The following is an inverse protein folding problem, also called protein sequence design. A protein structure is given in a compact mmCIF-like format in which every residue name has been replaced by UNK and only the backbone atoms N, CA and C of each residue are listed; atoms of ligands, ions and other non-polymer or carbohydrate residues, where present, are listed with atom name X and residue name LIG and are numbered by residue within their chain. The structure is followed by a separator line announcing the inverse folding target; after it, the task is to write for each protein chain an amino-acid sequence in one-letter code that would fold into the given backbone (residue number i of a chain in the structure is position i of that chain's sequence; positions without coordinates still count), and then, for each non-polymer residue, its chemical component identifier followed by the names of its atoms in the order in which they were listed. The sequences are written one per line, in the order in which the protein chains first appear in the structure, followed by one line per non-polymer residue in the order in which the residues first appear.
data_IF_689530742904
#
_entry.id   IF_689530742904
#
_cell.length_a   1.000
_cell.length_b   1.000
_cell.length_c   1.000
_cell.angle_alpha   90.00
_cell.angle_beta   90.00
_cell.angle_gamma   90.00
#
_symmetry.space_group_name_H-M   'P 1'
#
loop_
_entity.id
_entity.type
_entity.pdbx_description
1 polymer ?
#
# COMPACT_ATOMS: atom_id res chain seq x y z
N UNK A 1 -12.64 -9.52 -10.68
CA UNK A 1 -14.06 -10.29 -10.17
C UNK A 1 -15.01 -10.43 -11.68
N UNK A 2 -15.54 -11.39 -12.14
CA UNK A 2 -16.56 -11.78 -12.99
C UNK A 2 -17.61 -11.01 -13.07
N UNK A 3 -18.75 -11.00 -13.86
CA UNK A 3 -19.97 -10.23 -14.34
C UNK A 3 -20.75 -10.55 -13.36
N UNK A 4 -21.12 -11.87 -12.73
CA UNK A 4 -21.99 -11.96 -11.76
C UNK A 4 -21.51 -11.79 -10.55
N UNK A 5 -20.59 -11.61 -9.76
CA UNK A 5 -19.54 -11.03 -8.66
C UNK A 5 -19.70 -9.37 -8.63
N UNK A 6 -19.68 -8.70 -9.87
CA UNK A 6 -20.04 -7.27 -9.92
C UNK A 6 -21.50 -6.80 -9.89
N UNK A 7 -22.36 -7.94 -10.19
CA UNK A 7 -23.54 -7.39 -10.10
C UNK A 7 -24.08 -7.68 -8.76
N UNK A 8 -23.70 -8.49 -7.82
CA UNK A 8 -24.09 -8.89 -6.55
C UNK A 8 -23.28 -7.82 -5.80
N UNK A 9 -22.70 -7.21 -6.19
CA UNK A 9 -21.99 -6.09 -5.52
C UNK A 9 -22.45 -4.65 -5.70
N UNK A 10 -23.23 -4.42 -7.01
CA UNK A 10 -24.12 -3.46 -6.96
C UNK A 10 -25.38 -3.66 -6.34
N UNK A 11 -25.60 -4.92 -6.04
CA UNK A 11 -27.31 -5.56 -5.99
C UNK A 11 -26.94 -5.02 -4.08
N UNK A 12 -25.86 -5.67 -3.52
CA UNK A 12 -25.33 -4.84 -2.19
C UNK A 12 -25.40 -3.49 -1.90
N UNK A 13 -24.61 -2.80 -2.76
CA UNK A 13 -24.84 -1.00 -2.55
C UNK A 13 -26.22 -0.86 -3.07
N UNK A 14 -26.91 -0.92 -3.54
CA UNK A 14 -27.60 -0.78 -3.54
C UNK A 14 -29.02 -0.55 -2.29
N UNK A 15 -28.94 -2.13 -1.60
CA UNK A 15 -29.76 -2.00 -0.69
C UNK A 15 -28.74 -1.71 0.88
N UNK A 16 -27.45 -1.24 0.39
CA UNK A 16 -27.23 -0.75 1.85
C UNK A 16 -28.65 0.42 2.72
N UNK A 17 -28.17 0.53 3.75
CA UNK A 17 -28.84 1.56 4.20
C UNK A 17 -27.29 2.26 5.27
N UNK A 18 -27.79 3.46 5.14
CA UNK A 18 -26.46 4.72 6.02
C UNK A 18 -26.50 3.75 7.29
N UNK A 19 -25.32 3.57 7.61
CA UNK A 19 -24.78 3.02 9.11
C UNK A 19 -23.35 4.37 9.46
N UNK A 20 -23.19 3.72 10.95
CA UNK A 20 -22.44 4.30 11.69
C UNK A 20 -21.12 4.93 11.15
N UNK A 21 -20.87 3.59 10.44
CA UNK A 21 -19.54 3.96 9.86
C UNK A 21 -19.70 5.27 8.62
N UNK A 22 -20.81 5.12 7.76
CA UNK A 22 -20.58 6.45 6.83
C UNK A 22 -21.45 7.51 7.58
N UNK A 23 -22.21 7.47 8.84
CA UNK A 23 -22.16 8.63 9.77
C UNK A 23 -20.80 9.41 10.11
N UNK A 24 -19.84 8.49 10.78
CA UNK A 24 -18.67 8.81 10.61
C UNK A 24 -17.91 9.42 9.69
N UNK A 25 -17.55 8.69 8.58
CA UNK A 25 -17.37 9.74 7.48
C UNK A 25 -17.97 10.85 7.05
N UNK A 26 -19.17 10.88 7.45
CA UNK A 26 -19.92 11.86 6.84
C UNK A 26 -19.54 13.34 7.99
N UNK A 27 -18.95 12.94 9.23
CA UNK A 27 -18.74 14.01 10.51
C UNK A 27 -16.92 14.02 9.84
N UNK A 28 -16.26 13.41 9.98
CA UNK A 28 -14.70 13.36 9.33
C UNK A 28 -14.16 14.36 8.39
N UNK A 29 -14.83 13.81 7.03
CA UNK A 29 -14.59 14.72 6.02
C UNK A 29 -14.46 15.79 5.61
N UNK A 30 -13.48 16.65 5.20
CA UNK A 30 -13.18 17.96 5.58
C UNK A 30 -14.17 18.85 4.54
N UNK A 31 -14.87 19.62 4.71
CA UNK A 31 -15.84 20.46 3.84
C UNK A 31 -14.91 21.14 2.91
N UNK A 32 -16.07 20.97 1.99
CA UNK A 32 -15.62 21.36 0.14
C UNK A 32 -15.03 23.33 -0.19
N UNK A 33 -15.52 23.96 0.60
CA UNK A 33 -15.56 25.09 0.53
C UNK A 33 -15.57 25.37 -0.44
N UNK A 34 -16.47 25.14 -1.85
CA UNK A 34 -16.39 25.38 -3.10
C UNK A 34 -15.38 24.46 -3.68
N UNK A 35 -14.09 23.90 -3.62
CA UNK A 35 -13.34 23.04 -4.34
C UNK A 35 -13.86 21.95 -4.70
N UNK A 36 -13.93 21.91 -6.04
CA UNK A 36 -14.61 20.58 -7.09
C UNK A 36 -13.84 19.41 -6.68
N UNK A 37 -12.36 19.51 -6.65
CA UNK A 37 -11.61 18.44 -6.15
C UNK A 37 -11.49 17.76 -4.69
N UNK A 38 -12.10 18.56 -3.59
CA UNK A 38 -12.54 18.31 -2.54
C UNK A 38 -13.67 17.51 -2.20
N UNK A 39 -14.57 18.35 -2.99
CA UNK A 39 -15.69 17.13 -3.11
C UNK A 39 -15.97 16.37 -3.82
N UNK A 40 -15.03 15.94 -5.32
CA UNK A 40 -14.96 14.87 -5.51
C UNK A 40 -14.62 13.91 -4.65
N UNK A 41 -13.16 14.08 -3.95
CA UNK A 41 -12.24 12.96 -3.16
C UNK A 41 -13.26 12.79 -1.88
N UNK A 42 -14.12 13.65 -1.15
CA UNK A 42 -14.97 13.36 -0.51
C UNK A 42 -16.24 12.32 -0.59
N UNK A 43 -16.73 12.78 -1.82
CA UNK A 43 -17.46 11.81 -2.90
C UNK A 43 -17.29 9.91 -2.51
N UNK A 44 -15.87 9.82 -3.24
CA UNK A 44 -14.89 8.76 -3.59
C UNK A 44 -14.65 7.75 -2.47
N UNK A 45 -14.37 8.81 -1.26
CA UNK A 45 -14.43 8.28 0.22
C UNK A 45 -15.58 7.64 1.09
N UNK A 46 -16.78 8.48 0.46
CA UNK A 46 -17.97 8.19 1.07
C UNK A 46 -18.06 6.64 0.25
N UNK A 47 -17.99 6.71 -0.79
CA UNK A 47 -18.47 5.61 -1.95
C UNK A 47 -17.55 4.03 -1.64
N UNK A 48 -16.19 4.60 -1.39
CA UNK A 48 -15.42 3.33 -0.43
C UNK A 48 -15.46 2.64 0.93
N UNK A 49 -15.88 3.65 1.88
CA UNK A 49 -16.75 3.07 3.04
C UNK A 49 -17.87 2.36 3.21
N UNK A 50 -18.94 2.72 2.22
CA UNK A 50 -20.38 2.26 1.77
C UNK A 50 -19.96 0.79 1.13
N UNK A 51 -18.58 0.82 0.47
CA UNK A 51 -18.63 -0.48 0.16
C UNK A 51 -18.09 -1.05 1.02
N UNK A 52 -17.27 -0.90 1.73
CA UNK A 52 -16.66 -1.67 2.53
C UNK A 52 -17.68 -2.02 3.62
N UNK A 53 -18.54 -0.96 4.22
CA UNK A 53 -19.67 -1.44 4.96
C UNK A 53 -20.43 -2.80 4.66
N UNK A 54 -20.98 -3.01 2.91
CA UNK A 54 -21.47 -3.95 2.85
C UNK A 54 -21.34 -5.16 3.29
N UNK A 55 -20.09 -5.44 3.49
CA UNK A 55 -19.08 -6.86 3.72
C UNK A 55 -19.44 -7.43 4.93
N UNK A 56 -19.87 -6.16 5.80
CA UNK A 56 -20.75 -7.24 7.20
C UNK A 56 -19.41 -7.17 8.09
N UNK A 57 -18.21 -6.84 8.69
CA UNK A 57 -17.08 -7.08 9.13
C UNK A 57 -17.60 -6.50 10.61
N UNK A 58 -16.71 -8.02 11.09
CA UNK A 58 -16.84 -7.12 13.06
C UNK A 58 -15.54 -6.54 13.07
N UNK A 59 -15.04 -6.06 14.44
CA UNK A 59 -14.25 -5.08 14.92
C UNK A 59 -12.68 -6.11 14.37
N UNK A 60 -12.73 -6.47 14.89
CA UNK A 60 -11.42 -7.88 14.40
C UNK A 60 -11.34 -8.28 12.87
N UNK A 61 -12.17 -8.84 11.93
CA UNK A 61 -11.80 -8.90 10.39
C UNK A 61 -11.95 -7.37 9.81
N UNK A 62 -12.91 -6.32 10.24
CA UNK A 62 -12.44 -4.53 9.79
C UNK A 62 -10.89 -4.63 10.02
N UNK A 63 -10.18 -4.59 11.04
CA UNK A 63 -8.82 -4.30 11.29
C UNK A 63 -7.87 -4.79 10.37
N UNK A 64 -8.57 -6.42 9.92
CA UNK A 64 -7.63 -7.31 9.15
C UNK A 64 -7.62 -6.72 7.99
N UNK A 65 -8.93 -6.42 7.27
CA UNK A 65 -8.97 -5.70 5.85
C UNK A 65 -8.69 -4.92 5.69
N UNK A 66 -8.60 -3.51 6.58
CA UNK A 66 -7.98 -2.26 6.49
C UNK A 66 -6.42 -2.59 6.00
N UNK A 67 -5.83 -3.21 7.14
CA UNK A 67 -4.58 -3.52 6.36
C UNK A 67 -4.58 -4.21 5.43
N UNK A 68 -4.94 -5.12 4.96
CA UNK A 68 -4.29 -5.85 3.85
C UNK A 68 -4.83 -5.14 2.58
N UNK A 69 -6.05 -4.42 2.26
CA UNK A 69 -6.37 -3.30 1.68
C UNK A 69 -5.48 -1.89 1.40
N UNK A 70 -4.89 -1.63 2.79
CA UNK A 70 -3.77 -0.34 2.72
C UNK A 70 -2.30 -1.01 1.68
N UNK A 71 -2.17 -2.43 2.28
CA UNK A 71 -1.37 -2.82 1.36
C UNK A 71 -1.53 -2.89 0.19
N UNK A 72 -2.23 -3.38 -0.31
CA UNK A 72 -3.09 -3.73 -2.15
C UNK A 72 -3.23 -2.54 -2.98
N UNK A 73 -3.87 -1.42 -1.96
CA UNK A 73 -3.81 -0.32 -2.68
C UNK A 73 -2.15 0.70 -2.93
N UNK A 74 -1.65 0.40 -1.71
CA UNK A 74 -0.21 0.24 -2.03
C UNK A 74 1.13 -0.07 -2.80
N UNK A 75 0.49 -1.27 -3.43
CA UNK A 75 1.28 -2.11 -4.12
C UNK A 75 1.62 -3.24 -3.96
N UNK A 76 2.16 -3.41 -2.44
CA UNK A 76 3.02 -4.21 -1.39
C UNK A 76 2.46 -5.64 -1.49
N UNK A 77 3.34 -6.56 -1.03
CA UNK A 77 2.51 -7.95 -0.64
C UNK A 77 1.94 -7.93 0.61
N UNK A 78 1.02 -9.02 0.45
CA UNK A 78 0.27 -9.31 1.43
C UNK A 78 1.15 -10.37 2.36
N UNK A 79 1.51 -11.14 1.78
CA UNK A 79 2.39 -11.99 2.45
C UNK A 79 3.76 -12.01 2.30
N UNK A 80 5.25 -12.58 2.58
CA UNK A 80 6.21 -12.58 2.45
C UNK A 80 6.59 -12.62 1.01
N UNK A 81 7.70 -12.72 0.54
CA UNK A 81 8.20 -12.81 -0.80
C UNK A 81 9.25 -13.93 -0.51
N UNK A 82 9.41 -14.95 -1.65
CA UNK A 82 9.97 -16.41 -1.43
C UNK A 82 10.76 -15.97 -2.33
N UNK A 83 11.19 -15.53 -3.35
CA UNK A 83 12.81 -15.16 -3.86
C UNK A 83 12.13 -16.16 -5.23
N UNK A 84 11.33 -16.83 -5.50
CA UNK A 84 11.14 -17.94 -6.24
C UNK A 84 11.34 -17.11 -7.97
N UNK A 85 11.47 -17.71 -8.92
CA UNK A 85 11.90 -17.15 -10.54
C UNK A 85 10.89 -16.93 -10.70
N UNK A 86 9.81 -16.87 -10.53
CA UNK A 86 8.69 -16.38 -11.24
C UNK A 86 7.86 -15.16 -10.36
N UNK A 87 8.95 -14.95 -9.13
CA UNK A 87 8.10 -14.00 -8.67
C UNK A 87 9.30 -12.43 -9.54
N UNK A 88 10.50 -12.65 -10.44
CA UNK A 88 11.13 -11.57 -10.69
C UNK A 88 10.65 -11.40 -12.42
N UNK A 89 10.92 -10.29 -12.73
CA UNK A 89 10.50 -9.43 -13.78
C UNK A 89 11.84 -8.90 -14.60
N UNK A 90 12.35 -8.94 -15.74
CA UNK A 90 13.42 -8.34 -16.05
C UNK A 90 13.00 -6.92 -16.73
N UNK A 91 13.24 -6.08 -15.96
CA UNK A 91 12.88 -4.46 -16.55
C UNK A 91 14.59 -3.61 -16.90
N UNK A 92 15.78 -3.94 -17.02
CA UNK A 92 16.55 -3.59 -18.08
C UNK A 92 17.29 -4.68 -18.04
N UNK A 93 18.81 -4.21 -19.07
CA UNK A 93 19.33 -5.88 -18.95
C UNK A 93 20.22 -6.05 -17.49
N UNK A 94 20.16 -7.34 -17.02
CA UNK A 94 20.85 -7.83 -16.06
C UNK A 94 20.01 -7.42 -14.98
N UNK A 95 18.99 -6.65 -15.04
CA UNK A 95 18.04 -6.06 -13.93
C UNK A 95 17.05 -6.53 -13.67
N UNK A 96 16.51 -6.97 -12.69
CA UNK A 96 15.59 -7.46 -12.04
C UNK A 96 14.52 -6.98 -11.11
N UNK A 97 13.14 -6.68 -11.29
CA UNK A 97 12.47 -6.25 -10.10
C UNK A 97 11.22 -7.20 -9.78
N UNK A 98 11.02 -7.40 -8.42
CA UNK A 98 9.87 -8.32 -8.35
C UNK A 98 8.60 -7.73 -8.18
N UNK A 99 8.00 -8.24 -9.17
CA UNK A 99 6.39 -8.58 -9.50
C UNK A 99 5.50 -8.14 -8.93
N UNK A 100 5.83 -8.86 -6.80
CA UNK A 100 4.80 -8.21 -6.19
C UNK A 100 5.05 -7.23 -5.51
N UNK A 101 6.56 -6.45 -5.91
CA UNK A 101 7.07 -5.55 -4.54
C UNK A 101 7.87 -4.73 -5.16
N UNK A 102 7.19 -3.31 -5.92
CA UNK A 102 8.48 -2.75 -6.62
C UNK A 102 9.26 -2.01 -5.75
N UNK A 103 9.83 -2.12 -5.06
CA UNK A 103 11.25 -1.86 -3.79
C UNK A 103 12.02 -2.23 -3.96
N UNK A 104 11.77 -4.02 -4.57
CA UNK A 104 12.44 -4.92 -4.40
C UNK A 104 13.25 -5.60 -5.54
N UNK A 105 14.53 -5.38 -5.80
CA UNK A 105 15.08 -5.63 -6.96
C UNK A 105 16.59 -6.92 -6.57
N UNK A 106 16.98 -7.40 -7.68
CA UNK A 106 18.34 -7.85 -7.89
C UNK A 106 19.01 -7.67 -9.06
N UNK A 107 20.06 -7.52 -9.14
CA UNK A 107 21.28 -7.19 -10.32
C UNK A 107 22.41 -7.39 -10.41
N UNK A 108 23.10 -8.38 -11.21
CA UNK A 108 24.41 -8.92 -11.25
C UNK A 108 26.05 -8.01 -10.46
N UNK A 109 25.51 -6.31 -11.14
CA UNK A 109 25.91 -5.22 -10.74
C UNK A 109 26.19 -4.81 -9.28
N UNK A 110 25.28 -4.98 -8.71
CA UNK A 110 24.76 -4.70 -7.20
C UNK A 110 24.68 -5.63 -6.27
N UNK A 111 25.60 -5.37 -5.05
CA UNK A 111 25.27 -6.46 -4.39
C UNK A 111 26.08 -8.05 -4.43
N UNK A 112 26.81 -7.98 -5.70
CA UNK A 112 27.12 -9.39 -6.16
C UNK A 112 26.25 -10.20 -6.52
N UNK A 113 24.58 -9.58 -7.23
CA UNK A 113 24.05 -10.23 -7.55
C UNK A 113 22.37 -10.71 -6.55
N UNK A 114 22.86 -10.17 -5.18
CA UNK A 114 22.14 -10.66 -4.05
C UNK A 114 20.79 -9.47 -4.65
N UNK A 115 19.56 -9.94 -4.02
CA UNK A 115 18.49 -9.35 -3.80
C UNK A 115 18.54 -8.23 -2.78
N UNK A 116 17.73 -7.11 -3.17
CA UNK A 116 18.32 -6.00 -2.04
C UNK A 116 16.63 -5.00 -1.91
N UNK A 117 16.40 -4.18 -0.88
CA UNK A 117 15.45 -3.53 -1.08
C UNK A 117 15.45 -2.26 -1.12
N UNK A 118 14.63 -1.29 -2.06
CA UNK A 118 15.51 0.19 -1.97
C UNK A 118 14.79 1.16 -0.84
N UNK A 119 13.74 0.62 -0.12
CA UNK A 119 13.42 1.39 0.70
C UNK A 119 14.01 0.39 2.12
N UNK A 120 14.33 -0.35 2.47
CA UNK A 120 15.24 -0.98 3.71
C UNK A 120 15.34 -0.29 4.67
N UNK A 121 16.24 1.17 4.36
CA UNK A 121 16.33 2.33 5.54
C UNK A 121 15.85 3.14 5.16
N UNK A 122 14.92 4.12 5.89
CA UNK A 122 14.79 5.22 5.84
C UNK A 122 15.59 6.54 6.43
N UNK A 123 16.51 7.29 6.72
CA UNK A 123 16.54 8.46 6.40
C UNK A 123 15.93 9.42 6.90
N UNK A 124 16.20 9.58 8.42
CA UNK A 124 14.49 11.10 9.53
C UNK A 124 15.77 11.77 9.81
N UNK A 125 15.67 12.99 9.30
CA UNK A 125 15.82 14.13 10.11
C UNK A 125 15.42 15.15 11.32
N UNK A 126 16.15 15.85 12.03
CA UNK A 126 15.75 16.18 13.12
C UNK A 126 14.48 16.92 13.26
N UNK A 127 14.52 17.43 11.80
CA UNK A 127 12.94 18.69 10.95
C UNK A 127 11.75 17.79 10.91
N UNK A 128 12.14 16.12 10.80
CA UNK A 128 10.91 15.04 10.38
C UNK A 128 10.45 14.78 9.08
N UNK A 129 11.72 15.43 7.98
CA UNK A 129 12.25 15.12 6.59
C UNK A 129 12.67 13.83 6.62
N UNK A 130 11.85 12.86 5.53
CA UNK A 130 12.51 11.64 5.42
C UNK A 130 13.13 11.19 4.13
N UNK A 131 14.32 10.80 3.92
CA UNK A 131 14.52 10.53 2.63
C UNK A 131 14.92 8.94 2.34
N UNK A 132 15.27 8.48 1.02
CA UNK A 132 16.03 7.43 0.43
C UNK A 132 17.33 7.92 -0.15
N UNK A 133 18.83 6.72 -0.32
CA UNK A 133 19.29 6.82 -1.30
C UNK A 133 20.05 5.97 -1.32
N UNK A 134 21.04 5.66 -1.75
CA UNK A 134 22.74 4.24 -2.51
C UNK A 134 22.39 3.71 -1.15
N UNK A 135 22.58 4.34 0.03
CA UNK A 135 22.87 3.53 1.40
C UNK A 135 21.36 2.87 2.11
N UNK A 136 20.19 3.50 1.53
CA UNK A 136 19.05 2.90 2.00
C UNK A 136 18.81 0.91 1.52
N UNK A 137 19.54 0.64 0.85
CA UNK A 137 19.68 -0.33 -0.03
C UNK A 137 19.95 -0.90 0.87
N UNK A 138 19.25 -2.53 0.84
CA UNK A 138 19.24 -3.16 2.33
C UNK A 138 19.36 -5.15 1.63
N UNK A 139 20.24 -5.39 1.72
CA UNK A 139 20.14 -7.13 1.78
C UNK A 139 19.35 -7.46 1.90
N UNK A 140 18.39 -8.00 0.92
CA UNK A 140 17.18 -9.62 1.55
C UNK A 140 17.57 -10.97 1.72
N UNK A 141 16.88 -11.22 2.83
CA UNK A 141 17.07 -12.89 2.69
C UNK A 141 15.75 -13.46 2.81
N UNK A 142 15.29 -14.77 2.08
CA UNK A 142 14.23 -14.98 1.54
C UNK A 142 14.13 -16.00 2.51
N UNK A 143 12.38 -15.91 3.52
CA UNK A 143 11.02 -15.48 2.86
C UNK A 143 11.48 -14.13 3.54
N UNK A 144 11.15 -13.08 2.97
CA UNK A 144 10.84 -11.84 2.99
C UNK A 144 9.83 -10.83 3.45
N UNK A 145 9.76 -10.55 4.49
CA UNK A 145 8.66 -9.47 4.16
C UNK A 145 9.01 -8.15 4.34
N UNK A 146 8.39 -7.32 3.31
CA UNK A 146 8.88 -5.65 3.45
C UNK A 146 9.07 -5.00 4.69
N UNK A 147 9.96 -4.51 5.23
CA UNK A 147 9.93 -3.62 6.30
C UNK A 147 10.83 -2.59 5.88
N UNK A 148 10.15 -1.47 6.63
CA UNK A 148 11.28 -0.03 6.60
C UNK A 148 11.77 -0.11 7.63
N UNK A 149 13.08 -0.17 7.86
CA UNK A 149 13.91 0.84 9.36
C UNK A 149 14.23 2.30 9.39
N UNK A 150 13.58 3.23 10.61
CA UNK A 150 14.48 4.51 9.98
C UNK A 150 15.25 4.94 10.54
N UNK A 151 16.25 5.73 10.33
CA UNK A 151 17.49 5.93 11.09
C UNK A 151 17.71 7.40 10.61
N UNK A 152 17.34 8.17 12.40
CA UNK A 152 17.55 9.16 12.61
C UNK A 152 19.49 9.65 12.24
N UNK A 153 19.77 10.78 11.40
CA UNK A 153 20.91 11.21 10.70
C UNK A 153 20.58 12.92 11.45
N UNK A 154 21.73 13.27 11.50
CA UNK A 154 21.98 14.80 11.73
C UNK A 154 21.12 15.50 10.02
N UNK A 155 21.04 16.76 10.38
CA UNK A 155 20.04 17.53 8.96
C UNK A 155 21.49 17.94 8.18
N UNK A 156 21.31 17.58 6.69
CA UNK A 156 22.16 17.60 5.81
C UNK A 156 22.89 19.48 5.63
N UNK A 157 24.14 19.29 6.14
CA UNK A 157 24.28 20.97 5.88
C UNK A 157 24.14 21.55 4.16
#
# INVERSE_FOLDING_TARGET
MNLTQRIALCWRILRAKPGNLLDHAGRELPKPEGDEMQALMNQQLREMVLVFSTHGHSGFSASWARHALGKLLAYEPIGPLTGEPDEWCEVSDGVYQNRRCSRVFKDASEMGGQAYDLDGKVFREPSGSCFTNRDSRTPVTFPYTPTTVYVDVPEAA
#
